data_IF_359109059599
#
_entry.id   IF_359109059599
#
_cell.length_a   1.000
_cell.length_b   1.000
_cell.length_c   1.000
_cell.angle_alpha   90.00
_cell.angle_beta   90.00
_cell.angle_gamma   90.00
#
_symmetry.space_group_name_H-M   'P 1'
#
loop_
_entity.id
_entity.type
_entity.pdbx_description
1 polymer ?
#
# COMPACT_ATOMS: atom_id res chain seq x y z
N UNK A 1 2.02 22.40 -14.39
CA UNK A 1 2.02 21.70 -13.16
C UNK A 1 2.53 22.23 -11.95
N UNK A 2 1.34 22.56 -10.83
CA UNK A 2 2.39 22.67 -9.51
C UNK A 2 2.25 21.55 -9.06
N UNK A 3 3.28 21.41 -7.97
CA UNK A 3 3.81 19.97 -6.97
C UNK A 3 4.26 20.63 -5.55
N UNK A 4 3.73 20.27 -4.77
CA UNK A 4 3.59 20.55 -3.58
C UNK A 4 3.71 19.18 -2.40
N UNK A 5 4.73 19.31 -1.64
CA UNK A 5 4.78 17.92 -0.79
C UNK A 5 3.60 18.65 0.54
N UNK A 6 3.40 17.31 1.18
CA UNK A 6 2.22 17.59 2.46
C UNK A 6 3.00 16.23 3.85
N UNK A 7 2.80 16.68 4.23
CA UNK A 7 2.80 15.37 5.47
C UNK A 7 1.68 15.83 6.44
N UNK A 8 1.37 14.61 6.96
CA UNK A 8 0.52 14.15 7.97
C UNK A 8 0.86 13.34 8.94
N UNK A 9 0.68 12.99 9.93
CA UNK A 9 0.55 12.28 11.33
C UNK A 9 -0.49 11.97 11.86
N UNK A 10 -0.46 10.32 12.36
CA UNK A 10 -1.60 9.66 12.72
C UNK A 10 -2.79 10.23 12.93
N UNK A 11 -3.28 9.92 11.68
CA UNK A 11 -4.51 9.94 10.69
C UNK A 11 -5.73 9.06 11.49
N UNK A 12 -7.14 10.06 11.45
CA UNK A 12 -7.78 8.98 12.16
C UNK A 12 -8.97 7.97 11.23
N UNK A 13 -8.24 7.17 9.88
CA UNK A 13 -9.02 6.27 8.96
C UNK A 13 -9.26 5.00 9.64
N UNK A 14 -9.55 3.96 9.20
CA UNK A 14 -9.86 3.20 9.31
C UNK A 14 -8.45 2.10 9.14
N UNK A 15 -7.82 2.09 8.59
CA UNK A 15 -6.45 1.13 7.99
C UNK A 15 -5.34 1.90 8.41
N UNK A 16 -5.24 3.17 8.75
CA UNK A 16 -4.31 3.94 9.07
C UNK A 16 -4.25 3.67 10.80
N UNK A 17 -5.51 3.50 11.44
CA UNK A 17 -5.27 2.87 12.76
C UNK A 17 -5.33 1.40 13.04
N UNK A 18 -5.01 0.78 12.16
CA UNK A 18 -5.13 -0.66 12.01
C UNK A 18 -3.63 -1.08 11.86
N UNK A 19 -3.12 0.08 11.01
CA UNK A 19 -1.40 0.22 10.73
C UNK A 19 -0.91 0.38 12.43
N UNK A 20 -1.38 1.13 12.94
CA UNK A 20 -0.94 1.93 14.18
C UNK A 20 -1.27 0.89 15.50
N UNK A 21 -2.10 0.09 15.24
CA UNK A 21 -2.37 -1.19 16.25
C UNK A 21 -1.63 -2.22 16.10
N UNK A 22 -1.21 -2.11 14.69
CA UNK A 22 -0.02 -3.15 14.57
C UNK A 22 1.05 -3.22 14.92
N UNK A 23 1.59 -1.62 14.66
CA UNK A 23 2.95 -1.84 15.36
C UNK A 23 3.06 -1.49 16.84
N UNK A 24 2.04 -1.05 17.55
CA UNK A 24 1.83 -1.40 18.77
C UNK A 24 1.77 -2.77 19.09
N UNK A 25 1.15 -3.45 18.71
CA UNK A 25 1.08 -5.13 19.11
C UNK A 25 2.55 -5.82 18.63
N UNK A 26 3.37 -5.19 17.79
CA UNK A 26 4.69 -5.78 17.69
C UNK A 26 5.93 -4.99 18.24
N UNK A 27 5.06 -4.56 19.27
CA UNK A 27 5.87 -3.50 20.41
C UNK A 27 7.36 -2.91 19.58
N UNK A 28 6.38 -2.22 18.69
CA UNK A 28 7.39 -1.02 18.59
C UNK A 28 7.37 0.31 19.69
N UNK A 29 8.48 0.45 20.03
CA UNK A 29 8.27 1.63 20.74
C UNK A 29 8.13 3.43 20.57
N UNK A 30 7.18 3.76 20.85
CA UNK A 30 6.90 5.29 20.14
C UNK A 30 6.62 5.33 18.67
N UNK A 31 5.45 4.42 17.71
CA UNK A 31 6.33 4.65 16.26
C UNK A 31 5.81 6.07 15.76
N UNK A 32 6.39 6.79 14.98
CA UNK A 32 5.86 7.64 14.09
C UNK A 32 5.53 7.69 12.42
N UNK A 33 4.36 7.74 12.47
CA UNK A 33 3.47 7.42 10.91
C UNK A 33 3.81 8.42 10.44
N UNK A 34 4.24 9.04 9.74
CA UNK A 34 4.41 10.15 8.61
C UNK A 34 3.92 9.67 6.98
N UNK A 35 2.52 10.75 6.95
CA UNK A 35 2.43 9.70 5.48
C UNK A 35 3.11 11.72 4.57
N UNK A 36 3.81 11.31 3.53
CA UNK A 36 4.29 12.13 2.94
C UNK A 36 3.47 11.96 1.36
N UNK A 37 2.79 13.16 1.40
CA UNK A 37 2.16 13.29 -0.05
C UNK A 37 2.62 14.37 -1.48
N UNK A 38 2.61 13.79 -1.93
CA UNK A 38 3.10 15.00 -3.17
C UNK A 38 2.18 15.61 -4.01
N UNK A 39 1.19 16.95 -4.14
CA UNK A 39 0.08 17.02 -4.87
C UNK A 39 0.49 17.22 -5.80
N UNK A 40 -0.31 16.71 -7.76
CA UNK A 40 0.02 16.99 -8.55
C UNK A 40 -1.21 18.03 -8.61
N UNK A 41 -1.35 19.79 -8.85
CA UNK A 41 -2.28 20.11 -9.64
C UNK A 41 -1.94 20.89 -11.04
N UNK A 42 -3.15 20.34 -11.92
CA UNK A 42 -3.23 20.84 -13.52
C UNK A 42 -4.43 22.07 -13.13
N UNK A 43 -4.34 22.89 -14.30
CA UNK A 43 -5.07 24.13 -14.78
C UNK A 43 -6.18 23.79 -14.40
N UNK A 44 -6.46 22.17 -15.52
CA UNK A 44 -7.97 21.95 -16.40
C UNK A 44 -8.69 20.39 -15.36
N UNK A 45 -7.57 19.73 -14.55
CA UNK A 45 -7.81 18.25 -14.34
C UNK A 45 -8.10 18.50 -13.05
N UNK A 46 -8.62 17.29 -12.18
CA UNK A 46 -8.48 16.99 -10.86
C UNK A 46 -6.97 16.71 -10.37
N UNK A 47 -7.28 17.60 -9.03
CA UNK A 47 -5.89 17.34 -8.18
C UNK A 47 -5.53 15.40 -7.93
N UNK A 48 -4.39 15.55 -8.27
CA UNK A 48 -3.50 13.65 -7.92
C UNK A 48 -2.71 14.07 -6.79
N UNK A 49 -2.66 12.72 -5.88
CA UNK A 49 -1.68 12.94 -4.71
C UNK A 49 -0.86 11.01 -5.02
N UNK A 50 0.25 11.54 -4.84
CA UNK A 50 1.03 10.37 -4.97
C UNK A 50 1.31 10.33 -3.46
N UNK A 51 1.22 9.06 -2.59
CA UNK A 51 1.68 9.21 -1.28
C UNK A 51 2.34 7.85 -0.73
N UNK A 52 3.22 8.15 0.11
CA UNK A 52 4.35 7.87 0.67
C UNK A 52 3.86 7.78 2.33
N UNK A 53 3.92 6.10 2.96
CA UNK A 53 3.74 6.12 4.29
C UNK A 53 5.38 5.51 5.02
N UNK A 54 5.60 6.59 5.61
CA UNK A 54 7.02 6.51 6.16
C UNK A 54 7.16 5.79 8.11
N UNK A 55 7.50 4.88 8.11
CA UNK A 55 7.44 4.29 9.82
C UNK A 55 8.68 4.65 10.25
N UNK A 56 8.99 5.53 11.27
CA UNK A 56 10.00 5.82 12.37
C UNK A 56 9.79 5.36 13.55
N UNK A 57 10.92 5.12 14.07
CA UNK A 57 10.95 4.80 15.78
C UNK A 57 12.21 5.75 16.30
N UNK A 58 12.24 6.25 17.45
CA UNK A 58 13.05 6.89 18.22
C UNK A 58 13.84 5.94 18.84
N UNK A 59 15.35 5.77 18.65
CA UNK A 59 16.53 5.11 18.97
C UNK A 59 16.75 5.50 20.44
N UNK A 60 17.37 4.85 21.19
CA UNK A 60 17.51 4.49 22.47
C UNK A 60 18.52 6.34 22.83
N UNK A 61 19.17 6.97 21.46
CA UNK A 61 19.68 8.11 21.94
C UNK A 61 18.86 9.33 21.15
N UNK A 62 17.88 9.31 20.98
CA UNK A 62 16.51 10.62 20.55
C UNK A 62 16.33 10.24 18.87
N UNK A 63 17.40 10.01 18.14
CA UNK A 63 17.57 9.82 17.23
C UNK A 63 16.44 8.89 16.58
N UNK A 64 15.36 10.38 15.06
CA UNK A 64 14.78 9.14 14.35
C UNK A 64 15.04 8.96 13.32
N UNK A 65 14.71 7.05 13.29
CA UNK A 65 15.28 6.12 12.02
C UNK A 65 13.98 5.69 11.45
N UNK A 66 14.29 5.55 9.98
CA UNK A 66 12.89 5.30 9.57
C UNK A 66 13.02 3.54 9.72
N UNK A 67 12.35 2.68 10.00
CA UNK A 67 12.31 1.22 10.03
C UNK A 67 11.46 0.68 8.50
N UNK A 68 10.24 1.99 8.26
CA UNK A 68 9.35 0.71 7.04
C UNK A 68 9.24 1.93 6.10
N UNK A 69 9.48 2.05 4.80
CA UNK A 69 8.71 3.09 3.93
C UNK A 69 7.96 2.37 2.91
N UNK A 70 6.64 2.99 2.60
CA UNK A 70 5.98 2.35 1.48
C UNK A 70 4.93 3.07 0.61
N UNK A 71 5.09 2.79 -0.69
CA UNK A 71 4.42 3.75 -1.38
C UNK A 71 2.63 3.50 -1.56
N UNK A 72 1.90 4.32 -1.66
CA UNK A 72 1.05 4.23 -2.57
C UNK A 72 0.98 3.04 -3.98
N UNK A 73 -0.17 2.58 -4.30
CA UNK A 73 0.63 1.34 -5.54
C UNK A 73 -0.07 2.41 -6.42
N UNK A 74 -1.30 3.37 -6.82
CA UNK A 74 -1.68 4.66 -7.77
C UNK A 74 -1.39 5.71 -6.74
N UNK A 75 -1.83 6.82 -7.77
CA UNK A 75 -2.32 8.18 -7.70
C UNK A 75 -3.58 8.11 -7.13
N UNK A 76 -4.11 9.11 -6.03
CA UNK A 76 -5.90 9.23 -5.87
C UNK A 76 -6.28 10.78 -6.36
N UNK A 77 -7.29 10.89 -6.41
CA UNK A 77 -7.92 12.19 -6.65
C UNK A 77 -7.89 12.88 -4.92
N UNK A 78 -7.99 12.29 -3.66
CA UNK A 78 -8.40 12.78 -2.20
C UNK A 78 -7.06 11.72 -1.82
N UNK A 79 -6.91 12.54 -0.76
CA UNK A 79 -5.28 12.33 0.13
C UNK A 79 -5.93 11.42 0.75
N UNK A 80 -7.10 11.67 1.35
CA UNK A 80 -7.55 10.42 2.28
C UNK A 80 -7.45 9.20 1.93
N UNK A 81 -7.87 8.83 0.35
CA UNK A 81 -7.60 7.55 -0.44
C UNK A 81 -6.47 6.78 -0.18
N UNK A 82 -5.26 7.75 -0.60
CA UNK A 82 -4.05 7.91 -0.91
C UNK A 82 -3.16 7.57 0.19
N UNK A 83 -3.41 8.13 1.34
CA UNK A 83 -3.48 7.65 3.10
C UNK A 83 -4.19 6.32 3.56
N UNK A 84 -5.20 5.97 2.88
CA UNK A 84 -5.47 4.43 3.18
C UNK A 84 -5.36 3.30 2.21
N UNK A 85 -4.34 3.62 1.03
CA UNK A 85 -3.87 2.46 0.37
C UNK A 85 -2.11 2.63 0.83
N UNK A 86 -1.41 3.82 1.30
CA UNK A 86 0.01 3.64 1.38
C UNK A 86 -0.05 2.75 3.18
N UNK A 87 -1.21 3.13 3.91
CA UNK A 87 -1.15 2.12 4.86
C UNK A 87 -1.61 1.26 4.77
N UNK A 88 -2.65 0.27 3.92
CA UNK A 88 -2.44 -0.62 3.59
C UNK A 88 -1.59 -1.45 2.90
N UNK A 89 -0.72 -0.85 1.93
CA UNK A 89 0.47 -1.55 1.54
C UNK A 89 2.10 -1.85 2.72
N UNK A 90 1.84 -0.92 3.77
CA UNK A 90 2.77 -0.70 4.67
C UNK A 90 2.28 -1.88 5.75
N UNK A 91 0.54 -1.99 5.61
CA UNK A 91 0.23 -3.26 6.87
C UNK A 91 0.47 -4.81 6.03
N UNK A 92 0.28 -4.58 5.14
CA UNK A 92 0.91 -5.87 3.60
C UNK A 92 2.21 -6.53 4.15
N UNK A 93 2.92 -5.33 3.75
CA UNK A 93 4.48 -5.77 3.84
C UNK A 93 4.79 -6.47 5.57
N UNK A 94 4.40 -5.10 6.24
CA UNK A 94 4.36 -5.62 7.87
C UNK A 94 4.33 -7.15 8.27
N UNK A 95 2.85 -7.42 7.65
CA UNK A 95 2.34 -8.94 8.49
C UNK A 95 3.14 -9.85 7.57
N UNK A 96 3.77 -9.45 6.41
CA UNK A 96 5.09 -10.22 5.66
C UNK A 96 6.12 -10.53 6.26
N UNK A 97 6.59 -9.22 7.05
CA UNK A 97 8.08 -8.81 7.48
C UNK A 97 7.95 -9.69 9.08
N UNK A 98 6.76 -9.61 9.87
CA UNK A 98 6.45 -10.12 10.91
C UNK A 98 5.34 -11.14 11.24
N UNK A 99 5.79 -12.17 10.24
CA UNK A 99 4.62 -13.57 9.92
C UNK A 99 4.66 -14.40 10.80
N UNK A 100 5.69 -14.62 11.93
CA UNK A 100 5.63 -15.70 12.53
C UNK A 100 4.97 -15.09 13.96
N UNK A 101 5.22 -13.18 14.69
CA UNK A 101 4.76 -12.99 15.27
C UNK A 101 3.26 -12.60 15.18
N UNK A 102 2.31 -12.61 13.56
CA UNK A 102 1.34 -12.26 13.34
C UNK A 102 0.35 -13.47 13.90
N UNK A 103 0.84 -14.68 13.62
CA UNK A 103 0.33 -15.84 13.66
C UNK A 103 0.01 -16.66 14.71
N UNK A 104 -0.12 -16.00 15.90
CA UNK A 104 -0.52 -16.13 16.62
C UNK A 104 -1.88 -15.32 17.55
N UNK A 105 -1.87 -14.43 16.59
CA UNK A 105 -2.67 -12.63 16.53
C UNK A 105 -3.76 -12.48 15.68
N UNK A 106 -4.98 -12.09 15.86
CA UNK A 106 -6.03 -11.61 15.24
C UNK A 106 -5.50 -10.91 13.73
N UNK A 107 -4.12 -10.52 13.50
CA UNK A 107 -4.17 -10.41 12.43
C UNK A 107 -3.34 -11.25 11.29
N UNK A 108 -3.54 -12.58 11.84
CA UNK A 108 -2.81 -13.48 10.82
C UNK A 108 -3.88 -13.83 9.75
N UNK A 109 -4.62 -13.29 9.86
CA UNK A 109 -5.61 -13.39 8.22
C UNK A 109 -5.89 -11.78 7.63
N UNK A 110 -4.65 -10.96 7.87
CA UNK A 110 -4.77 -9.88 7.13
C UNK A 110 -3.64 -10.68 5.40
N UNK A 111 -3.83 -9.48 4.86
CA UNK A 111 -3.22 -10.22 3.41
C UNK A 111 -1.83 -9.60 3.90
N UNK A 112 -0.57 -10.54 3.32
CA UNK A 112 0.68 -10.48 3.64
C UNK A 112 1.48 -10.69 2.25
N UNK A 113 2.38 -9.66 1.80
CA UNK A 113 3.21 -10.08 0.86
C UNK A 113 4.57 -9.31 1.26
N UNK A 114 5.61 -10.18 0.46
CA UNK A 114 6.75 -9.31 0.46
C UNK A 114 6.99 -8.19 -0.31
N UNK A 115 7.53 -7.66 -0.38
CA UNK A 115 7.98 -6.40 -1.63
C UNK A 115 8.15 -6.55 -2.80
N UNK A 116 9.08 -7.98 -2.96
CA UNK A 116 9.42 -8.79 -5.15
C UNK A 116 8.19 -9.36 -5.16
N UNK A 117 6.99 -9.35 -4.62
CA UNK A 117 5.94 -10.86 -5.25
C UNK A 117 4.67 -10.02 -5.47
N UNK A 118 4.63 -10.46 -6.82
CA UNK A 118 2.89 -9.75 -6.71
C UNK A 118 1.43 -10.78 -6.16
N UNK A 119 1.69 -11.60 -5.62
CA UNK A 119 1.35 -12.34 -4.90
C UNK A 119 1.30 -12.38 -3.42
N UNK A 120 -0.31 -12.13 -3.00
CA UNK A 120 -0.07 -11.89 -1.59
C UNK A 120 -1.16 -14.00 -0.97
N UNK A 121 -0.55 -13.87 0.67
CA UNK A 121 -1.21 -14.68 0.97
C UNK A 121 -2.05 -14.12 2.07
N UNK A 122 -2.72 -15.04 2.62
CA UNK A 122 -3.67 -14.80 4.15
C UNK A 122 -3.49 -16.22 4.64
N UNK A 123 -3.76 -16.56 6.03
CA UNK A 123 -3.63 -17.34 6.56
C UNK A 123 -4.84 -18.40 6.75
N UNK A 124 -4.47 -19.68 6.40
CA UNK A 124 -5.78 -20.77 7.10
C UNK A 124 -6.38 -20.76 8.03
N UNK A 125 -7.85 -20.91 7.90
CA UNK A 125 -8.53 -21.14 9.22
C UNK A 125 -9.04 -22.67 9.54
N UNK A 126 -8.92 -23.36 8.63
CA UNK A 126 -9.21 -24.57 9.05
C UNK A 126 -9.00 -25.59 10.06
N UNK A 127 -8.40 -24.96 11.09
CA UNK A 127 -8.09 -25.19 12.30
C UNK A 127 -8.75 -25.39 13.32
N UNK A 128 -9.65 -24.01 13.12
CA UNK A 128 -10.64 -23.45 13.97
C UNK A 128 -11.77 -24.36 13.54
N UNK A 129 -11.99 -24.37 12.82
CA UNK A 129 -13.19 -25.74 12.34
C UNK A 129 -14.63 -24.58 12.43
N UNK A 130 -14.33 -23.32 11.90
CA UNK A 130 -15.47 -22.40 11.25
C UNK A 130 -15.95 -22.08 10.16
N UNK A 131 -16.66 -22.43 9.34
CA UNK A 131 -17.10 -22.17 8.29
C UNK A 131 -17.34 -21.00 7.90
N UNK A 132 -17.70 -20.38 8.61
CA UNK A 132 -18.11 -18.78 8.68
C UNK A 132 -16.71 -18.24 8.65
N UNK A 133 -15.65 -18.88 9.67
CA UNK A 133 -14.55 -17.31 9.10
C UNK A 133 -13.72 -18.49 7.95
N UNK A 134 -14.02 -19.61 7.67
CA UNK A 134 -13.61 -19.85 6.39
C UNK A 134 -14.14 -19.02 4.73
N UNK A 135 -15.49 -18.67 4.86
CA UNK A 135 -16.06 -18.33 3.92
C UNK A 135 -15.54 -16.95 3.47
N UNK A 136 -15.58 -15.89 4.83
CA UNK A 136 -15.33 -15.02 4.94
C UNK A 136 -13.29 -14.44 4.55
N UNK A 137 -12.35 -15.47 4.77
CA UNK A 137 -11.10 -15.11 4.70
C UNK A 137 -11.08 -15.52 2.73
N UNK A 138 -11.79 -16.57 2.13
CA UNK A 138 -12.05 -16.36 1.23
C UNK A 138 -12.41 -15.40 0.36
N UNK A 139 -13.59 -15.13 0.97
CA UNK A 139 -14.17 -13.40 0.46
C UNK A 139 -12.90 -12.22 0.84
N UNK A 140 -12.52 -12.11 1.79
CA UNK A 140 -11.32 -11.46 1.90
C UNK A 140 -9.96 -11.39 0.93
N UNK A 141 -9.66 -12.62 0.35
CA UNK A 141 -9.11 -13.26 -0.30
C UNK A 141 -9.16 -12.36 -1.83
N UNK A 142 -10.33 -12.42 -2.15
CA UNK A 142 -10.89 -12.29 -3.08
C UNK A 142 -10.80 -10.59 -3.11
N UNK A 143 -11.59 -10.21 -2.88
CA UNK A 143 -11.51 -8.58 -2.48
C UNK A 143 -10.38 -8.21 -2.79
N UNK A 144 -9.58 -8.58 -2.22
CA UNK A 144 -7.95 -7.57 -1.53
C UNK A 144 -7.19 -8.12 -3.16
N UNK A 145 -7.69 -9.37 -4.26
CA UNK A 145 -6.98 -9.53 -5.33
C UNK A 145 -7.76 -8.74 -6.19
N UNK A 146 -9.04 -8.41 -6.33
CA UNK A 146 -10.18 -7.82 -7.13
C UNK A 146 -9.38 -6.20 -6.85
N UNK A 147 -9.42 -5.81 -5.78
CA UNK A 147 -8.76 -4.53 -5.33
C UNK A 147 -7.56 -4.14 -6.06
N UNK A 148 -6.07 -4.90 -5.41
CA UNK A 148 -4.98 -4.40 -6.09
C UNK A 148 -5.17 -4.53 -7.44
N UNK A 149 -5.84 -5.30 -8.20
CA UNK A 149 -6.34 -5.34 -9.92
C UNK A 149 -6.40 -3.84 -10.50
N UNK A 150 -7.98 -3.01 -9.61
CA UNK A 150 -8.41 -2.03 -9.90
C UNK A 150 -7.80 -0.82 -9.30
N UNK A 151 -6.58 -1.21 -8.65
CA UNK A 151 -5.85 0.02 -8.67
C UNK A 151 -4.45 -0.15 -9.82
N UNK A 152 -3.75 -1.54 -10.12
CA UNK A 152 -3.14 -1.28 -11.27
C UNK A 152 -3.87 -0.62 -12.93
N UNK A 153 -4.83 -0.93 -13.26
CA UNK A 153 -5.89 -0.39 -14.23
C UNK A 153 -6.12 0.97 -13.52
N UNK A 154 -6.23 1.13 -12.66
CA UNK A 154 -6.68 2.60 -12.07
C UNK A 154 -5.39 3.65 -12.51
N UNK A 155 -4.05 2.94 -12.23
CA UNK A 155 -2.88 3.99 -12.77
C UNK A 155 -2.59 3.71 -14.08
N UNK A 156 -2.74 2.76 -14.54
CA UNK A 156 -2.91 2.27 -16.36
C UNK A 156 -3.36 3.72 -16.84
N UNK A 157 -4.75 3.75 -16.83
CA UNK A 157 -5.85 4.72 -16.97
C UNK A 157 -5.59 6.18 -17.38
N UNK A 158 -4.67 6.40 -15.49
CA UNK A 158 -4.40 7.41 -15.39
C UNK A 158 -2.71 7.95 -16.20
N UNK A 159 -1.85 6.69 -16.39
CA UNK A 159 -0.73 6.97 -16.99
C UNK A 159 -1.17 7.43 -18.47
N UNK A 160 -2.31 6.55 -19.34
CA UNK A 160 -2.75 6.88 -20.09
C UNK A 160 -3.30 8.33 -20.36
N UNK A 161 -4.36 9.01 -19.66
CA UNK A 161 -4.86 10.12 -19.68
C UNK A 161 -3.85 11.31 -19.64
N UNK A 162 -3.20 11.17 -18.55
CA UNK A 162 -1.87 12.21 -19.12
C UNK A 162 -1.37 12.03 -20.39
N UNK A 163 -1.16 11.01 -20.84
CA UNK A 163 -0.15 10.71 -22.32
C UNK A 163 -0.62 11.30 -23.40
N UNK A 164 -2.38 10.91 -23.01
CA UNK A 164 -3.05 11.98 -24.49
C UNK A 164 -3.06 12.87 -24.23
N UNK A 165 -3.56 13.44 -23.01
CA UNK A 165 -3.55 15.35 -22.37
C UNK A 165 -2.27 15.61 -22.99
N UNK A 166 -0.43 15.12 -22.65
CA UNK A 166 0.56 15.55 -22.90
C UNK A 166 0.40 15.56 -24.18
N UNK A 167 0.17 14.88 -25.26
CA UNK A 167 -0.35 14.62 -26.64
C UNK A 167 -1.25 16.15 -27.38
N UNK A 168 -2.30 16.13 -26.58
CA UNK A 168 -3.54 17.27 -26.99
C UNK A 168 -2.55 18.53 -26.68
N UNK A 169 -1.81 18.89 -25.46
CA UNK A 169 -1.28 20.15 -25.08
C UNK A 169 -0.29 20.55 -26.04
N UNK A 170 0.67 19.61 -26.29
CA UNK A 170 1.72 20.25 -26.84
C UNK A 170 2.35 19.97 -28.33
N UNK A 171 0.93 18.60 -28.64
CA UNK A 171 2.01 17.99 -30.19
C UNK A 171 3.26 16.74 -29.76
N UNK A 172 2.86 16.75 -28.44
CA UNK A 172 4.43 15.92 -28.21
C UNK A 172 3.64 14.60 -27.12
N UNK A 173 4.49 13.05 -27.20
CA UNK A 173 4.24 12.70 -26.23
C UNK A 173 4.94 12.58 -25.36
N UNK A 174 4.50 12.73 -24.23
CA UNK A 174 5.11 12.85 -22.37
C UNK A 174 6.22 12.48 -22.63
N UNK A 175 7.27 12.72 -22.43
CA UNK A 175 8.66 12.51 -21.58
C UNK A 175 7.92 11.04 -20.50
N UNK A 176 8.56 9.99 -20.63
CA UNK A 176 8.22 9.17 -19.30
C UNK A 176 8.89 9.49 -17.69
N UNK A 177 7.83 9.41 -17.00
CA UNK A 177 7.94 10.63 -16.14
C UNK A 177 9.26 9.43 -15.48
N UNK A 178 10.43 9.93 -15.52
CA UNK A 178 11.71 9.20 -14.83
C UNK A 178 10.92 9.10 -13.50
N UNK A 179 11.05 7.84 -12.81
CA UNK A 179 10.73 7.96 -11.42
C UNK A 179 11.26 8.90 -10.58
N UNK A 180 10.42 9.79 -10.06
CA UNK A 180 10.77 10.71 -8.99
C UNK A 180 11.80 10.09 -8.01
N UNK A 181 13.06 10.32 -7.95
CA UNK A 181 13.81 9.76 -6.76
C UNK A 181 13.41 9.77 -5.60
N UNK A 182 12.72 8.88 -4.94
CA UNK A 182 12.03 9.09 -3.59
C UNK A 182 13.16 9.26 -2.85
N UNK A 183 13.00 9.68 -1.97
CA UNK A 183 14.04 9.83 -0.90
C UNK A 183 14.33 8.69 -0.23
N UNK A 184 12.81 7.70 -0.53
CA UNK A 184 12.89 6.38 0.08
C UNK A 184 13.59 5.17 -0.79
N UNK A 185 14.12 4.76 -0.07
CA UNK A 185 14.97 3.87 -0.83
C UNK A 185 13.63 2.50 -1.29
N UNK A 186 12.57 2.62 -0.65
CA UNK A 186 11.60 1.79 -0.63
C UNK A 186 10.61 1.51 -2.26
N UNK A 187 11.24 0.32 -2.93
CA UNK A 187 10.70 -0.62 -4.23
C UNK A 187 9.18 -0.22 -3.90
N UNK A 188 8.54 0.60 -4.71
CA UNK A 188 7.22 0.47 -5.33
C UNK A 188 6.94 -1.21 -5.73
N UNK A 189 5.51 -0.79 -4.83
CA UNK A 189 5.00 -2.38 -5.54
C UNK A 189 4.96 -2.76 -7.19
N UNK A 190 5.40 -3.91 -8.18
CA UNK A 190 4.97 -4.30 -9.32
C UNK A 190 3.27 -4.35 -9.49
N UNK A 191 3.40 -4.35 -11.01
CA UNK A 191 1.85 -4.13 -11.07
C UNK A 191 1.77 -5.18 -12.30
N UNK A 192 0.66 -5.79 -12.12
CA UNK A 192 -0.17 -6.65 -12.81
C UNK A 192 -1.59 -6.57 -13.60
N UNK A 193 -1.71 -7.15 -14.82
CA UNK A 193 -3.01 -7.30 -15.57
C UNK A 193 -4.12 -8.06 -14.60
N UNK A 194 -5.43 -7.43 -14.91
CA UNK A 194 -6.34 -7.41 -14.46
C UNK A 194 -6.82 -9.29 -14.29
N UNK A 195 -6.74 -10.08 -13.63
CA UNK A 195 -6.90 -11.54 -13.39
C UNK A 195 -5.47 -12.16 -13.96
N UNK A 196 -4.25 -11.49 -13.79
CA UNK A 196 -2.97 -12.14 -13.37
C UNK A 196 -2.69 -13.58 -12.32
N UNK A 197 -2.75 -14.55 -12.74
CA UNK A 197 -2.59 -15.70 -11.77
C UNK A 197 -1.59 -15.14 -10.69
N UNK A 198 -0.26 -14.49 -10.80
CA UNK A 198 1.02 -14.45 -10.23
C UNK A 198 0.58 -13.21 -9.37
N UNK A 199 -1.06 -12.26 -9.51
CA UNK A 199 -1.07 -11.13 -8.41
C UNK A 199 -2.41 -11.74 -7.40
N UNK A 200 -2.56 -13.22 -7.68
CA UNK A 200 -3.81 -13.67 -6.81
C UNK A 200 -3.42 -13.70 -5.07
N UNK A 201 -4.46 -13.00 -4.29
CA UNK A 201 -4.25 -13.59 -2.81
C UNK A 201 -4.99 -15.04 -3.19
N UNK A 202 -3.74 -15.55 -2.18
CA UNK A 202 -4.95 -17.20 -1.92
C UNK A 202 -4.72 -17.21 -0.11
N UNK A 203 -5.21 -18.69 0.08
CA UNK A 203 -5.13 -19.16 1.53
C UNK A 203 -3.76 -20.07 1.93
N UNK A 204 -3.10 -19.61 2.41
CA UNK A 204 -1.64 -20.43 2.57
C UNK A 204 -2.30 -21.62 3.11
N UNK A 205 -1.82 -22.80 2.69
CA UNK A 205 -2.28 -24.13 3.18
C UNK A 205 -0.71 -24.47 4.15
N UNK A 206 -0.76 -24.81 5.28
CA UNK A 206 0.42 -25.04 5.92
C UNK A 206 1.68 -26.08 4.36
N UNK A 207 2.46 -25.71 4.09
CA UNK A 207 3.80 -26.39 3.86
C UNK A 207 4.69 -26.30 5.13
N UNK A 208 5.04 -27.78 5.02
CA UNK A 208 6.35 -27.97 6.16
C UNK A 208 7.81 -26.94 5.77
#
# INVERSE_FOLDING_TARGET
>A
MVITTHRWFDYPLPVPRMLRETLEMLHYDQPWITYVGTRYRHPVLHDDWDMTVEISIQDEFGSCRDIHVTHAPTRRNSYEAAISDAAREALTMLCHTHRDDMAITSRRYYPCRSAERLDAWIANSEAEQNPRLESTIEYLATLNTNYNAALDELDMVRYENRKLQAWVAHGVEPAEEEPVEDPADAPRRKKARYNDPEARTYIRHHED
#
